data_IF_046614850863
#
_entry.id   IF_046614850863
#
_cell.length_a   1.000
_cell.length_b   1.000
_cell.length_c   1.000
_cell.angle_alpha   90.00
_cell.angle_beta   90.00
_cell.angle_gamma   90.00
#
_symmetry.space_group_name_H-M   'P 1'
#
loop_
_entity.id
_entity.type
_entity.pdbx_description
1 polymer ?
#
# COMPACT_ATOMS: atom_id res chain seq x y z
N UNK A 1 -5.66 7.70 3.75
CA UNK A 1 -5.50 6.50 3.92
C UNK A 1 -5.11 5.53 2.33
N UNK A 2 -3.89 4.80 2.78
CA UNK A 2 -2.79 4.52 1.21
C UNK A 2 -2.85 2.15 1.80
N UNK A 3 -3.05 1.82 0.69
CA UNK A 3 -2.35 0.82 0.89
C UNK A 3 -1.43 0.14 0.19
N UNK A 4 -0.22 0.18 0.51
CA UNK A 4 0.85 0.11 0.04
C UNK A 4 0.89 -1.38 -0.50
N UNK A 5 0.84 -2.24 -1.36
CA UNK A 5 1.27 -3.88 -2.09
C UNK A 5 2.57 -3.72 -2.96
N UNK A 6 3.62 -3.41 -2.89
CA UNK A 6 5.01 -3.58 -3.55
C UNK A 6 4.69 -5.27 -4.49
N UNK A 7 4.21 -6.03 -3.95
CA UNK A 7 4.34 -7.45 -4.41
C UNK A 7 3.13 -7.69 -4.21
N UNK A 8 2.54 -8.40 -5.18
CA UNK A 8 1.37 -9.26 -5.30
C UNK A 8 1.38 -10.34 -3.90
N UNK A 9 2.08 -10.82 -3.53
CA UNK A 9 1.95 -11.74 -2.24
C UNK A 9 1.91 -10.39 -1.01
N UNK A 10 1.17 -10.97 0.04
CA UNK A 10 1.19 -10.08 1.36
C UNK A 10 2.40 -10.05 2.06
N UNK A 11 2.79 -11.08 2.35
CA UNK A 11 3.79 -11.20 3.36
C UNK A 11 5.04 -10.67 2.89
N UNK A 12 5.78 -10.57 1.85
CA UNK A 12 6.56 -10.40 0.75
C UNK A 12 6.32 -8.50 0.87
N UNK A 13 5.34 -8.28 0.67
CA UNK A 13 4.71 -7.27 0.79
C UNK A 13 5.02 -5.98 2.58
N UNK A 14 4.37 -6.65 3.05
CA UNK A 14 4.98 -6.48 4.80
C UNK A 14 6.29 -6.82 5.02
N UNK A 15 6.94 -7.69 4.77
CA UNK A 15 8.26 -7.31 5.05
C UNK A 15 9.03 -6.36 4.36
N UNK A 16 8.94 -5.89 2.98
CA UNK A 16 9.60 -4.75 2.21
C UNK A 16 9.61 -3.25 2.92
N UNK A 17 8.13 -3.09 3.27
CA UNK A 17 8.22 -2.20 4.20
C UNK A 17 9.01 -1.26 5.54
N UNK A 18 9.18 -0.30 5.04
CA UNK A 18 9.51 0.57 6.42
C UNK A 18 9.45 0.64 7.78
N UNK A 19 9.42 0.41 8.78
CA UNK A 19 8.29 0.58 10.01
C UNK A 19 7.65 1.50 10.02
N UNK A 20 7.59 2.57 9.69
CA UNK A 20 7.22 3.92 9.73
C UNK A 20 5.67 3.56 8.67
N UNK A 21 5.80 2.47 7.64
CA UNK A 21 4.58 2.72 7.02
C UNK A 21 3.83 1.14 7.06
N UNK A 22 4.76 0.42 7.70
CA UNK A 22 4.30 -0.58 7.94
C UNK A 22 3.11 -0.60 9.57
N UNK A 23 3.69 -0.10 10.60
CA UNK A 23 2.89 0.50 11.54
C UNK A 23 1.58 1.02 10.85
N UNK A 24 1.36 1.76 10.02
CA UNK A 24 0.28 2.44 9.16
C UNK A 24 -0.31 1.84 8.87
N UNK A 25 0.03 0.57 8.12
CA UNK A 25 -0.67 -0.16 7.33
C UNK A 25 -1.64 -0.92 7.88
N UNK A 26 -0.86 -1.76 9.24
CA UNK A 26 -1.96 -2.33 9.92
C UNK A 26 -3.63 -1.71 10.32
N UNK A 27 -3.29 -0.54 10.56
CA UNK A 27 -5.00 0.54 11.19
C UNK A 27 -5.05 0.98 9.37
N UNK A 28 -4.71 1.04 8.36
CA UNK A 28 -4.84 1.50 7.34
C UNK A 28 -5.47 0.35 6.42
N UNK A 29 -5.51 -0.36 6.98
CA UNK A 29 -5.97 -2.17 6.06
C UNK A 29 -7.17 -2.28 6.89
N UNK A 30 -7.24 -1.90 8.32
CA UNK A 30 -9.14 -2.48 8.86
C UNK A 30 -9.80 -1.24 8.55
N UNK A 31 -9.30 -0.06 8.71
CA UNK A 31 -10.06 1.26 8.08
C UNK A 31 -10.57 0.53 6.41
N UNK A 32 -10.09 0.08 5.48
CA UNK A 32 -10.03 -0.31 4.03
C UNK A 32 -11.44 -1.22 4.85
N UNK A 33 -11.44 -2.34 5.30
CA UNK A 33 -12.35 -3.13 5.23
C UNK A 33 -13.47 -2.96 6.48
N UNK A 34 -13.25 -1.66 7.17
CA UNK A 34 -14.72 -1.31 7.68
C UNK A 34 -15.04 -0.78 6.76
N UNK A 35 -14.49 0.26 5.81
CA UNK A 35 -14.95 1.44 5.11
C UNK A 35 -16.15 -0.08 3.72
N UNK A 36 -15.51 -1.10 3.93
CA UNK A 36 -16.21 -1.85 2.88
C UNK A 36 -17.38 -2.72 3.54
N UNK A 37 -17.16 -2.52 4.90
CA UNK A 37 -18.72 -3.02 5.09
C UNK A 37 -19.41 -2.25 5.70
N UNK A 38 -19.41 -0.70 5.91
CA UNK A 38 -19.96 0.27 5.35
C UNK A 38 -20.87 0.82 4.33
N UNK A 39 -19.91 0.35 3.37
CA UNK A 39 -20.71 0.39 2.08
C UNK A 39 -21.75 -0.30 1.92
N UNK A 40 -21.34 -1.66 2.29
CA UNK A 40 -22.36 -2.60 2.19
C UNK A 40 -23.60 -2.72 2.98
N UNK A 41 -23.90 -1.84 3.66
CA UNK A 41 -24.71 -1.79 4.41
C UNK A 41 -24.67 -2.82 5.36
N UNK A 42 -23.55 -3.41 6.31
CA UNK A 42 -23.45 -4.48 7.44
C UNK A 42 -22.99 -4.17 8.22
N UNK A 43 -22.19 -2.89 8.54
CA UNK A 43 -21.62 -1.76 9.61
C UNK A 43 -22.27 -0.94 9.45
N UNK A 44 -23.32 -0.80 10.72
CA UNK A 44 -24.02 0.11 11.02
C UNK A 44 -23.84 1.68 12.26
N UNK A 45 -22.90 1.80 11.91
CA UNK A 45 -22.29 2.59 12.74
C UNK A 45 -22.10 4.50 12.97
N UNK A 46 -23.08 4.72 11.87
CA UNK A 46 -23.36 6.23 11.31
C UNK A 46 -22.27 6.82 10.69
N UNK A 47 -21.19 6.34 10.80
CA UNK A 47 -20.04 6.81 10.21
C UNK A 47 -19.84 6.54 8.43
N UNK A 48 -19.54 7.92 7.51
CA UNK A 48 -19.70 8.09 6.41
C UNK A 48 -18.29 8.39 5.58
N UNK A 49 -17.36 7.82 6.64
CA UNK A 49 -15.67 8.20 6.04
C UNK A 49 -15.25 7.15 5.53
N UNK A 50 -14.67 7.87 3.96
CA UNK A 50 -13.47 6.84 3.09
C UNK A 50 -14.45 5.69 2.56
N UNK A 51 -15.99 6.08 2.29
CA UNK A 51 -16.77 4.90 1.38
C UNK A 51 -16.27 5.07 0.16
N UNK A 52 -15.80 6.51 -0.31
CA UNK A 52 -15.62 6.28 -2.32
C UNK A 52 -13.79 6.73 -2.39
N UNK A 53 -13.57 6.26 -1.53
CA UNK A 53 -12.19 6.13 -1.71
C UNK A 53 -11.29 4.88 -2.14
N UNK A 54 -10.56 5.43 -3.36
CA UNK A 54 -10.56 4.45 -4.61
C UNK A 54 -9.79 3.49 -4.42
N UNK A 55 -9.06 3.21 -3.22
CA UNK A 55 -8.49 1.74 -2.48
C UNK A 55 -10.03 1.05 -1.97
N UNK A 56 -10.96 1.61 -1.63
CA UNK A 56 -11.95 1.13 -0.81
C UNK A 56 -13.03 0.35 -2.47
N UNK A 57 -13.33 1.16 -3.08
CA UNK A 57 -13.78 1.26 -4.37
C UNK A 57 -12.90 -0.11 -4.96
N UNK A 58 -11.73 -0.08 -4.89
CA UNK A 58 -10.99 -1.43 -5.99
C UNK A 58 -11.60 -2.64 -5.05
N UNK A 59 -11.37 -2.74 -3.47
CA UNK A 59 -11.57 -3.91 -3.06
C UNK A 59 -13.02 -4.20 -3.20
N UNK A 60 -13.51 -2.94 -3.01
CA UNK A 60 -14.84 -3.77 -3.14
C UNK A 60 -15.60 -4.21 -4.39
N UNK A 61 -14.97 -3.80 -5.66
CA UNK A 61 -15.45 -4.36 -6.95
C UNK A 61 -15.30 -5.82 -6.91
N UNK A 62 -14.41 -6.07 -6.51
CA UNK A 62 -14.01 -7.94 -7.07
C UNK A 62 -14.24 -9.05 -5.67
N UNK A 63 -14.72 -7.89 -4.47
CA UNK A 63 -14.89 -8.64 -3.18
C UNK A 63 -13.64 -8.79 -2.39
N UNK A 64 -12.56 -8.07 -3.12
CA UNK A 64 -11.70 -9.17 -2.44
C UNK A 64 -11.13 -8.68 -0.90
N UNK A 65 -12.11 -9.00 -0.01
CA UNK A 65 -11.89 -8.83 1.15
C UNK A 65 -11.03 -10.05 2.04
N UNK A 66 -10.49 -11.10 1.67
CA UNK A 66 -10.07 -11.71 2.39
C UNK A 66 -8.57 -11.62 1.57
N UNK A 67 -8.56 -10.78 0.85
CA UNK A 67 -7.14 -10.64 -0.09
C UNK A 67 -6.55 -9.36 1.01
N UNK A 68 -7.56 -8.29 1.75
CA UNK A 68 -7.11 -7.61 2.97
C UNK A 68 -6.78 -8.43 4.01
N UNK A 69 -7.65 -8.98 4.21
CA UNK A 69 -7.65 -9.68 5.85
C UNK A 69 -6.29 -10.44 5.67
N UNK A 70 -5.74 -11.14 4.79
CA UNK A 70 -4.49 -11.91 4.50
C UNK A 70 -3.11 -11.34 4.55
N UNK A 71 -3.74 -9.87 3.68
CA UNK A 71 -2.63 -8.72 4.60
C UNK A 71 -2.71 -7.63 5.21
N UNK A 72 -3.70 -7.68 6.11
CA UNK A 72 -3.75 -7.48 7.38
C UNK A 72 -3.30 -8.50 8.27
N UNK A 73 -3.06 -9.40 8.70
CA UNK A 73 -2.73 -10.32 9.18
C UNK A 73 -0.74 -10.85 9.04
N UNK A 74 -0.93 -10.36 7.83
CA UNK A 74 0.85 -10.75 7.50
C UNK A 74 1.20 -9.12 7.50
N UNK A 75 0.65 -7.99 7.63
CA UNK A 75 1.37 -6.67 8.64
C UNK A 75 1.67 -6.68 10.06
N UNK A 76 0.59 -7.20 10.88
CA UNK A 76 0.70 -7.21 11.93
C UNK A 76 1.41 -8.10 12.36
N UNK A 77 1.51 -9.74 11.82
CA UNK A 77 3.02 -11.08 12.24
C UNK A 77 4.60 -10.22 12.17
N UNK A 78 4.84 -9.47 10.41
CA UNK A 78 5.83 -8.69 10.13
C UNK A 78 6.05 -7.51 11.91
N UNK A 79 5.10 -6.48 11.57
CA UNK A 79 5.60 -5.93 12.98
C UNK A 79 5.89 -6.46 14.34
N UNK A 80 5.03 -7.71 14.58
CA UNK A 80 5.25 -8.11 15.73
C UNK A 80 6.73 -9.33 16.05
N UNK A 81 6.84 -9.64 14.65
CA UNK A 81 8.37 -10.22 14.14
C UNK A 81 9.74 -9.28 14.70
N UNK A 82 9.00 -7.98 13.87
CA UNK A 82 10.24 -6.78 14.30
C UNK A 82 10.48 -6.18 15.70
N UNK A 83 9.77 -7.09 17.06
CA UNK A 83 9.37 -6.56 18.12
C UNK A 83 9.05 -5.61 18.65
N UNK A 84 8.31 -5.05 17.98
CA UNK A 84 6.93 -3.96 18.08
C UNK A 84 5.69 -5.17 18.52
N UNK A 85 4.97 -3.96 19.59
CA UNK A 85 3.89 -4.47 20.10
C UNK A 85 2.49 -4.05 19.13
N UNK A 86 1.64 -4.86 18.98
CA UNK A 86 0.72 -4.60 17.98
C UNK A 86 -0.78 -4.82 19.26
N UNK A 87 -1.60 -3.87 19.50
CA UNK A 87 -3.05 -3.73 19.96
C UNK A 87 -4.14 -3.74 18.99
N UNK A 88 -4.37 -4.14 17.43
CA UNK A 88 -4.59 -4.14 16.52
C UNK A 88 -5.49 -5.31 16.02
N UNK A 89 -6.67 -5.77 16.14
CA UNK A 89 -6.93 -6.77 15.66
C UNK A 89 -7.64 -6.75 14.79
N UNK A 90 -8.92 -8.13 13.94
CA UNK A 90 -9.92 -7.83 13.26
C UNK A 90 -11.17 -8.87 14.19
N UNK A 91 -10.80 -8.81 15.48
CA UNK A 91 -11.91 -9.73 16.01
C UNK A 91 -13.27 -9.29 16.45
N UNK A 92 -13.21 -7.66 16.27
CA UNK A 92 -14.71 -7.00 17.02
C UNK A 92 -15.36 -6.79 15.13
N UNK A 93 -14.51 -6.92 14.18
CA UNK A 93 -15.01 -6.75 12.66
C UNK A 93 -15.34 -8.48 11.70
N UNK A 94 -14.70 -9.13 12.09
CA UNK A 94 -14.91 -10.35 11.78
C UNK A 94 -15.75 -11.50 11.78
N UNK A 95 -16.79 -11.29 12.81
CA UNK A 95 -18.08 -11.72 12.01
C UNK A 95 -18.99 -10.79 11.64
N UNK A 96 -19.01 -9.34 11.15
CA UNK A 96 -19.24 -8.76 9.70
C UNK A 96 -18.68 -9.18 8.39
N UNK A 97 -17.40 -9.74 8.76
CA UNK A 97 -16.71 -9.44 7.02
C UNK A 97 -16.66 -11.28 6.40
N UNK A 98 -17.49 -12.52 7.44
CA UNK A 98 -18.19 -13.82 7.20
C UNK A 98 -19.42 -13.32 6.50
N UNK A 99 -20.15 -11.96 6.43
CA UNK A 99 -21.27 -11.87 5.58
C UNK A 99 -21.17 -10.87 4.79
N UNK A 100 -19.27 -11.02 4.26
CA UNK A 100 -19.02 -10.51 2.65
C UNK A 100 -19.20 -11.77 1.52
N UNK A 101 -19.83 -11.81 0.87
CA UNK A 101 -19.53 -12.97 -0.25
C UNK A 101 -18.02 -12.32 -0.41
N UNK A 102 -17.09 -12.89 -0.68
CA UNK A 102 -15.42 -12.87 -0.73
C UNK A 102 -15.74 -13.09 -1.98
N UNK A 103 -14.54 -12.97 -2.95
CA UNK A 103 -14.32 -13.78 -4.08
C UNK A 103 -12.57 -13.77 -3.93
N UNK A 104 -12.22 -14.90 -4.82
CA UNK A 104 -10.71 -15.51 -4.39
C UNK A 104 -9.54 -14.41 -5.53
N UNK A 105 -8.25 -14.43 -5.21
CA UNK A 105 -7.70 -13.49 -5.95
C UNK A 105 -7.41 -12.16 -5.21
N UNK A 106 -7.02 -11.39 -5.85
CA UNK A 106 -6.32 -10.11 -5.15
C UNK A 106 -6.92 -9.16 -6.63
N UNK A 107 -7.00 -7.49 -5.99
CA UNK A 107 -7.35 -6.60 -7.02
C UNK A 107 -5.27 -5.89 -7.32
N UNK A 108 -4.59 -6.36 -6.67
CA UNK A 108 -2.84 -6.05 -7.07
C UNK A 108 -2.50 -6.68 -8.50
N UNK A 109 -2.50 -6.15 -9.61
CA UNK A 109 -1.48 -6.74 -10.32
C UNK A 109 0.10 -6.43 -10.58
N UNK A 110 0.92 -7.20 -11.27
CA UNK A 110 2.35 -7.10 -10.82
C UNK A 110 2.89 -5.28 -11.64
N UNK A 111 1.68 -5.03 -12.39
CA UNK A 111 2.58 -3.54 -12.90
C UNK A 111 2.11 -2.22 -11.53
N UNK A 112 0.45 -2.66 -11.27
CA UNK A 112 0.37 -1.94 -9.72
C UNK A 112 1.08 -2.17 -8.49
N UNK A 113 2.09 -3.27 -8.17
CA UNK A 113 2.83 -3.67 -7.64
C UNK A 113 4.38 -2.89 -7.64
N UNK A 114 3.98 -2.76 -9.04
CA UNK A 114 5.44 -1.61 -9.63
C UNK A 114 5.42 -0.42 -9.11
N UNK A 115 3.82 0.09 -9.33
CA UNK A 115 3.59 0.98 -8.64
C UNK A 115 4.32 1.87 -7.37
N UNK A 116 3.15 1.01 -6.74
CA UNK A 116 4.00 0.82 -5.09
C UNK A 116 5.28 0.99 -5.39
N UNK A 117 5.96 0.25 -5.63
CA UNK A 117 7.82 0.14 -5.18
C UNK A 117 7.95 1.34 -5.78
N UNK A 118 7.97 1.95 -7.00
CA UNK A 118 8.12 3.48 -7.22
C UNK A 118 7.72 4.37 -6.56
N UNK A 119 6.49 4.41 -6.17
CA UNK A 119 5.94 5.20 -4.62
C UNK A 119 6.73 5.26 -3.50
N UNK A 120 7.38 3.98 -3.14
CA UNK A 120 8.03 3.79 -1.84
C UNK A 120 9.02 4.49 -1.86
N UNK A 121 9.75 3.97 -3.11
CA UNK A 121 10.93 4.77 -3.73
C UNK A 121 11.07 6.17 -3.38
N UNK A 122 10.18 6.93 -3.93
CA UNK A 122 9.78 8.85 -3.69
C UNK A 122 10.24 8.97 -2.34
N UNK A 123 9.21 8.36 -1.73
CA UNK A 123 9.32 8.54 -0.31
C UNK A 123 9.99 8.22 0.65
N UNK A 124 10.60 7.27 0.52
CA UNK A 124 12.53 6.81 1.49
C UNK A 124 13.24 6.42 0.16
N UNK A 125 13.73 7.34 -0.44
CA UNK A 125 15.11 6.65 -1.61
C UNK A 125 15.95 5.61 -0.83
N UNK A 126 16.77 6.35 0.19
CA UNK A 126 17.77 5.41 0.61
C UNK A 126 17.74 4.04 1.24
N UNK A 127 16.08 4.06 1.70
CA UNK A 127 16.03 2.85 2.27
C UNK A 127 15.16 1.30 1.15
N UNK A 128 14.08 2.06 0.33
CA UNK A 128 14.20 1.20 -0.62
C UNK A 128 15.06 0.51 -1.98
N UNK A 129 15.69 1.75 -2.26
CA UNK A 129 16.78 2.03 -2.83
C UNK A 129 17.96 0.25 -2.76
N UNK A 130 18.23 0.12 -1.45
CA UNK A 130 19.00 -0.58 -0.64
C UNK A 130 18.08 -1.99 -0.72
N UNK A 131 16.96 -2.07 -0.60
CA UNK A 131 15.88 -3.15 -0.76
C UNK A 131 15.89 -3.35 -2.34
N UNK A 132 15.58 -2.79 -3.01
CA UNK A 132 15.27 -3.40 -4.51
C UNK A 132 16.35 -4.32 -5.03
N UNK A 133 16.41 -5.31 -5.62
CA UNK A 133 17.29 -5.86 -6.53
C UNK A 133 17.42 -5.34 -7.97
N UNK A 134 18.72 -5.21 -8.27
CA UNK A 134 19.23 -4.50 -9.29
C UNK A 134 18.50 -4.74 -10.10
N UNK A 135 17.69 -5.93 -10.79
CA UNK A 135 16.25 -5.95 -11.91
C UNK A 135 15.46 -5.36 -11.59
N UNK A 136 14.60 -5.03 -10.33
CA UNK A 136 13.53 -4.23 -10.07
C UNK A 136 14.63 -2.90 -10.24
N UNK A 137 15.27 -2.25 -9.94
CA UNK A 137 15.01 -0.67 -10.06
C UNK A 137 15.50 -0.48 -11.17
N UNK A 138 16.26 -1.18 -12.51
CA UNK A 138 16.42 -1.26 -13.90
C UNK A 138 15.32 -1.32 -13.92
N UNK A 139 13.93 -2.09 -14.07
CA UNK A 139 13.23 -2.10 -14.43
C UNK A 139 11.90 -0.89 -13.95
N UNK A 140 12.18 -0.47 -13.16
CA UNK A 140 11.48 1.29 -12.41
C UNK A 140 11.96 1.97 -12.99
N UNK A 141 13.47 1.84 -13.63
CA UNK A 141 13.83 3.52 -14.32
C UNK A 141 13.82 3.03 -15.71
N UNK A 142 13.45 2.26 -16.24
CA UNK A 142 12.93 2.03 -17.41
C UNK A 142 11.76 2.00 -18.30
N UNK A 143 10.84 1.68 -17.06
CA UNK A 143 9.38 1.46 -17.49
C UNK A 143 8.66 2.56 -17.23
N UNK A 144 8.10 3.45 -18.12
CA UNK A 144 7.63 4.66 -17.50
C UNK A 144 6.01 4.21 -16.55
N UNK A 145 5.52 5.02 -15.55
CA UNK A 145 4.66 4.91 -14.54
C UNK A 145 3.14 5.25 -15.36
N UNK A 146 2.27 4.32 -15.04
CA UNK A 146 1.13 4.59 -15.22
C UNK A 146 -0.23 4.75 -14.05
N UNK A 147 -1.33 5.46 -14.33
CA UNK A 147 -1.95 6.02 -13.64
C UNK A 147 -2.52 4.87 -13.05
N UNK A 148 -2.97 4.98 -11.47
CA UNK A 148 -3.79 4.19 -10.90
C UNK A 148 -4.81 5.17 -9.53
N UNK A 149 -5.83 5.23 -9.67
CA UNK A 149 -6.43 5.78 -8.39
C UNK A 149 -6.43 5.44 -7.00
N UNK A 150 -5.75 6.41 -6.48
CA UNK A 150 -5.61 5.88 -4.87
C UNK A 150 -4.00 5.04 -4.76
N UNK A 151 -3.57 5.24 -5.77
CA UNK A 151 -2.18 4.58 -5.52
C UNK A 151 -1.42 5.87 -6.34
N UNK A 152 -1.47 6.22 -7.54
CA UNK A 152 0.20 7.39 -7.79
C UNK A 152 -0.57 8.40 -8.46
N UNK A 153 -1.91 8.64 -8.62
CA UNK A 153 -2.56 9.64 -9.55
C UNK A 153 -1.71 10.98 -9.56
N UNK A 154 -1.06 11.58 -8.03
CA UNK A 154 -0.35 12.53 -7.56
C UNK A 154 0.77 12.62 -7.76
N UNK A 155 1.98 11.88 -8.86
CA UNK A 155 2.78 11.37 -9.19
C UNK A 155 3.02 12.07 -10.44
N UNK A 156 1.55 12.31 -11.33
CA UNK A 156 1.87 13.01 -12.72
C UNK A 156 1.76 14.84 -12.40
N UNK A 157 1.30 14.86 -11.33
CA UNK A 157 1.28 16.36 -10.78
C UNK A 157 2.79 17.11 -10.51
N UNK A 158 3.67 16.10 -9.96
CA UNK A 158 4.98 16.66 -9.70
C UNK A 158 5.56 15.96 -10.82
N UNK A 159 5.61 16.16 -11.97
CA UNK A 159 6.03 15.27 -13.17
C UNK A 159 7.66 15.36 -13.29
N UNK A 160 7.94 16.61 -13.47
CA UNK A 160 9.47 17.17 -13.37
C UNK A 160 10.27 17.21 -12.09
N UNK A 161 10.15 17.03 -11.07
CA UNK A 161 10.24 16.56 -10.44
C UNK A 161 10.59 14.91 -10.07
N UNK A 162 9.55 14.35 -10.82
CA UNK A 162 9.73 12.52 -10.93
C UNK A 162 10.87 12.50 -11.96
N UNK A 163 11.06 13.37 -13.01
CA UNK A 163 11.97 13.25 -14.12
C UNK A 163 13.37 13.31 -13.45
N UNK A 164 13.34 14.15 -12.83
CA UNK A 164 15.17 14.71 -12.15
C UNK A 164 14.98 13.46 -11.19
N UNK A 165 14.85 12.96 -10.35
CA UNK A 165 14.38 11.99 -9.31
C UNK A 165 15.07 10.59 -10.01
N UNK A 166 14.46 10.21 -10.99
CA UNK A 166 14.81 9.09 -12.01
C UNK A 166 16.30 9.07 -12.76
N UNK A 167 16.19 10.93 -13.33
CA UNK A 167 17.80 10.55 -13.66
C UNK A 167 18.59 10.38 -13.22
N UNK A 168 18.54 11.04 -11.75
CA UNK A 168 19.74 11.39 -10.56
C UNK A 168 20.04 9.73 -10.37
N UNK A 169 19.16 8.98 -9.94
CA UNK A 169 18.63 7.83 -10.06
C UNK A 169 19.40 6.61 -10.59
N UNK A 170 19.30 7.35 -11.87
CA UNK A 170 19.95 6.31 -12.98
C UNK A 170 21.59 6.74 -13.40
N UNK A 171 22.08 7.83 -12.58
CA UNK A 171 23.60 8.08 -12.71
C UNK A 171 24.05 7.45 -11.39
N UNK A 172 23.39 6.67 -10.52
CA UNK A 172 23.32 6.53 -9.25
C UNK A 172 23.62 7.86 -8.04
N UNK A 173 23.17 8.55 -7.93
CA UNK A 173 22.95 9.35 -7.07
C UNK A 173 21.29 9.26 -5.98
N UNK A 174 21.70 8.67 -5.30
CA UNK A 174 20.60 8.79 -4.40
C UNK A 174 20.14 10.28 -3.50
N UNK A 175 19.08 10.24 -3.79
CA UNK A 175 18.56 11.59 -3.12
C UNK A 175 18.14 11.27 -1.51
N UNK A 176 18.79 11.04 -0.24
CA UNK A 176 17.85 10.21 0.70
C UNK A 176 17.21 11.55 0.99
N UNK A 177 16.92 13.06 1.01
CA UNK A 177 15.36 13.82 1.29
C UNK A 177 14.25 13.31 0.88
N UNK A 178 14.26 12.62 -0.57
CA UNK A 178 13.37 12.12 -1.18
C UNK A 178 12.84 13.59 -1.87
N UNK A 179 11.55 12.89 -2.95
CA UNK A 179 10.68 14.08 -3.44
C UNK A 179 9.63 14.81 -2.53
N UNK A 180 9.56 14.22 -1.41
CA UNK A 180 8.87 15.44 -0.47
C UNK A 180 9.47 16.23 1.11
N UNK A 181 9.18 17.34 1.37
CA UNK A 181 10.20 17.88 2.29
C UNK A 181 9.36 16.73 3.35
N UNK A 182 10.54 16.62 4.49
CA UNK A 182 9.96 15.80 5.89
C UNK A 182 9.35 17.40 6.09
N UNK A 183 8.28 16.44 6.77
CA UNK A 183 7.48 17.21 8.24
C UNK A 183 8.26 17.44 9.73
N UNK A 184 8.99 18.50 9.74
CA UNK A 184 9.73 18.82 10.82
C UNK A 184 8.93 18.15 11.99
#
# INVERSE_FOLDING_TARGET
>A
MQVFRPYVDQVRSAAFLDDRRLGKQRVELKQVLMAILRRRGILKDGRRGWLNHPVVLMYDAGPYVDDLVRYFYAAVDEWTRRGYRSNISLDDVEPLLKQVEGAPGTPVTEDMAREYRRLLLLKEPCHYHKKLSAAELEELLNTPPRPYPGVNLWLFDIWETYLRFVERLARGEVDCAGVFPRRR
#
